data_IF_246771769822
#
_entry.id   IF_246771769822
#
_cell.length_a   1.000
_cell.length_b   1.000
_cell.length_c   1.000
_cell.angle_alpha   90.00
_cell.angle_beta   90.00
_cell.angle_gamma   90.00
#
_symmetry.space_group_name_H-M   'P 1'
#
loop_
_entity.id
_entity.type
_entity.pdbx_description
1 polymer ?
#
# COMPACT_ATOMS: atom_id res chain seq x y z
N UNK A 1 6.43 -6.15 -9.89
CA UNK A 1 7.31 -5.51 -9.11
C UNK A 1 7.99 -4.46 -10.44
N UNK A 2 7.71 -3.89 -10.96
CA UNK A 2 8.54 -3.08 -12.29
C UNK A 2 9.67 -1.94 -11.65
N UNK A 3 10.25 -2.02 -10.49
CA UNK A 3 11.50 -1.18 -9.81
C UNK A 3 12.36 -1.68 -8.94
N UNK A 4 12.97 -2.62 -9.81
CA UNK A 4 13.92 -3.28 -9.06
C UNK A 4 15.01 -2.10 -8.43
N UNK A 5 15.66 -1.34 -9.71
CA UNK A 5 16.22 -0.30 -9.55
C UNK A 5 16.20 0.50 -7.86
N UNK A 6 15.07 0.62 -7.72
CA UNK A 6 14.55 1.47 -6.54
C UNK A 6 14.39 0.67 -5.02
N UNK A 7 13.89 -0.09 -5.48
CA UNK A 7 13.78 -1.60 -4.80
C UNK A 7 15.36 -1.71 -4.04
N UNK A 8 16.17 -2.16 -4.43
CA UNK A 8 17.44 -2.66 -4.15
C UNK A 8 17.99 -0.96 -3.77
N UNK A 9 18.03 0.05 -3.40
CA UNK A 9 18.66 1.11 -2.78
C UNK A 9 17.85 1.45 -2.00
N UNK A 10 16.74 0.64 -1.85
CA UNK A 10 15.87 1.16 -0.52
C UNK A 10 16.49 -0.25 0.41
N UNK A 11 16.71 -1.32 0.23
CA UNK A 11 17.23 -2.35 0.94
C UNK A 11 18.46 -2.12 1.15
N UNK A 12 19.42 -1.63 0.27
CA UNK A 12 20.40 -0.69 0.82
C UNK A 12 20.87 -0.20 1.65
N UNK A 13 19.67 0.86 1.77
CA UNK A 13 19.79 2.14 2.88
C UNK A 13 19.23 1.44 4.00
N UNK A 14 18.15 0.46 4.26
CA UNK A 14 17.73 -0.49 5.05
C UNK A 14 18.59 -1.42 5.95
N UNK A 15 19.17 -2.23 4.96
CA UNK A 15 20.91 -2.51 5.67
C UNK A 15 21.60 -2.06 6.87
N UNK A 16 21.83 -0.26 5.64
CA UNK A 16 23.07 -0.39 5.73
C UNK A 16 22.46 0.54 7.68
N UNK A 17 21.10 1.20 8.02
CA UNK A 17 20.93 1.55 9.19
C UNK A 17 20.93 0.39 9.73
N UNK A 18 21.12 -0.82 10.06
CA UNK A 18 20.56 -2.00 10.86
C UNK A 18 22.21 -2.63 10.97
N UNK A 19 22.87 -2.58 9.79
CA UNK A 19 24.05 -2.96 10.31
C UNK A 19 25.15 -2.35 10.45
N UNK A 20 25.01 -1.10 10.62
CA UNK A 20 26.43 -0.20 10.71
C UNK A 20 27.30 -0.52 10.58
N UNK A 21 28.42 -0.55 11.01
CA UNK A 21 29.47 -1.36 10.80
C UNK A 21 29.89 -2.65 11.05
N UNK A 22 28.69 -3.28 11.20
CA UNK A 22 28.39 -4.84 11.22
C UNK A 22 28.05 -5.20 12.35
N UNK A 23 27.62 -6.44 12.01
CA UNK A 23 26.62 -7.03 13.39
C UNK A 23 27.77 -7.74 14.58
N UNK A 24 27.80 -7.52 15.51
CA UNK A 24 28.87 -7.42 16.60
C UNK A 24 28.45 -8.69 17.11
N UNK A 25 27.37 -8.85 17.62
CA UNK A 25 26.80 -10.11 18.20
C UNK A 25 27.27 -11.37 17.58
N UNK A 26 26.54 -11.52 16.27
CA UNK A 26 27.03 -12.67 15.11
C UNK A 26 28.71 -12.97 14.95
N UNK A 27 28.95 -12.12 14.90
CA UNK A 27 30.39 -12.08 14.27
C UNK A 27 31.28 -12.33 15.40
N UNK A 28 31.10 -11.95 16.76
CA UNK A 28 31.62 -12.72 18.31
C UNK A 28 31.28 -14.58 18.42
N UNK A 29 30.42 -15.11 18.25
CA UNK A 29 29.33 -16.01 18.75
C UNK A 29 29.03 -16.80 17.91
N UNK A 30 28.74 -16.51 16.44
CA UNK A 30 28.75 -17.64 15.58
C UNK A 30 29.92 -17.73 14.51
N UNK A 31 30.73 -19.31 14.85
CA UNK A 31 31.88 -19.41 13.89
C UNK A 31 31.44 -19.39 12.38
N UNK A 32 32.22 -19.13 11.22
CA UNK A 32 32.26 -18.79 10.38
C UNK A 32 31.67 -19.69 9.29
N UNK A 33 32.46 -20.52 9.10
CA UNK A 33 31.17 -22.31 8.74
C UNK A 33 29.79 -22.19 8.97
N UNK A 34 29.44 -21.69 9.85
CA UNK A 34 27.74 -22.40 10.39
C UNK A 34 26.70 -21.88 9.56
N UNK A 35 26.23 -22.93 9.25
CA UNK A 35 25.10 -22.81 8.35
C UNK A 35 23.84 -23.65 9.38
N UNK A 36 22.49 -22.54 8.73
CA UNK A 36 21.47 -22.76 9.47
C UNK A 36 20.06 -22.98 8.77
N UNK A 37 19.28 -23.61 8.97
CA UNK A 37 17.57 -23.60 8.36
C UNK A 37 16.66 -22.94 9.29
N UNK A 38 15.92 -22.76 8.38
CA UNK A 38 14.37 -21.86 9.83
C UNK A 38 13.20 -21.64 8.75
N UNK A 39 12.32 -21.67 9.39
CA UNK A 39 11.01 -21.17 8.79
C UNK A 39 10.01 -19.93 9.12
N UNK A 40 9.72 -18.94 8.37
CA UNK A 40 9.41 -17.95 8.64
C UNK A 40 7.47 -18.25 8.75
N UNK A 41 6.79 -18.10 9.84
CA UNK A 41 5.57 -18.37 10.17
C UNK A 41 4.88 -17.24 10.30
N UNK A 42 4.01 -17.58 10.23
CA UNK A 42 2.58 -16.54 10.79
C UNK A 42 1.90 -16.97 11.94
N UNK A 43 2.16 -15.58 12.71
CA UNK A 43 1.50 -16.14 13.79
C UNK A 43 0.22 -15.66 14.18
N UNK A 44 -0.71 -15.14 13.65
CA UNK A 44 -1.87 -14.77 13.18
C UNK A 44 -2.40 -14.93 11.59
N UNK A 45 -3.71 -14.99 11.62
CA UNK A 45 -4.36 -14.86 10.20
C UNK A 45 -4.59 -13.78 9.54
N UNK A 46 -3.83 -13.50 7.87
CA UNK A 46 -3.96 -12.86 7.19
C UNK A 46 -3.20 -13.32 5.90
N UNK A 47 -3.32 -11.98 5.12
CA UNK A 47 -3.03 -11.95 3.57
C UNK A 47 -1.34 -11.58 3.75
N UNK A 48 -0.73 -12.79 3.13
CA UNK A 48 1.38 -12.37 3.10
C UNK A 48 1.59 -11.61 1.88
N UNK A 49 2.38 -10.80 2.17
CA UNK A 49 2.81 -9.92 1.16
C UNK A 49 4.34 -9.35 1.54
N UNK A 50 5.08 -9.25 0.44
CA UNK A 50 6.59 -8.79 0.53
C UNK A 50 7.63 -10.19 0.42
N UNK A 51 7.43 -11.11 0.50
CA UNK A 51 8.21 -12.16 -0.48
C UNK A 51 9.17 -12.50 -0.51
N UNK A 52 9.07 -11.37 -1.78
CA UNK A 52 9.99 -11.53 -3.12
C UNK A 52 11.39 -9.98 -2.00
N UNK A 53 10.61 -9.32 -1.41
CA UNK A 53 11.50 -8.15 -0.57
C UNK A 53 12.17 -8.93 0.32
N UNK A 54 11.73 -9.68 1.18
CA UNK A 54 12.40 -10.73 2.21
C UNK A 54 13.74 -12.09 1.44
N UNK A 55 13.31 -11.95 0.31
CA UNK A 55 14.40 -12.49 -0.19
C UNK A 55 15.27 -12.09 -1.27
N UNK A 56 15.33 -10.73 -1.72
CA UNK A 56 16.04 -9.64 -2.03
C UNK A 56 16.85 -9.18 -0.67
N UNK A 57 16.34 -8.97 0.03
CA UNK A 57 17.12 -8.72 2.11
C UNK A 57 18.29 -9.99 1.74
N UNK A 58 18.14 -11.44 1.94
CA UNK A 58 18.77 -12.63 1.94
C UNK A 58 20.33 -12.30 0.94
N UNK A 59 19.84 -11.78 0.08
CA UNK A 59 20.32 -12.33 -1.38
C UNK A 59 21.55 -11.05 -1.67
N UNK A 60 21.23 -9.88 -1.26
CA UNK A 60 22.62 -8.85 -1.14
C UNK A 60 23.27 -8.97 0.18
N UNK A 61 22.81 -9.91 1.42
CA UNK A 61 23.34 -10.06 2.27
C UNK A 61 25.07 -11.56 2.10
N UNK A 62 24.45 -12.32 1.20
CA UNK A 62 24.70 -13.78 0.65
C UNK A 62 24.32 -14.16 0.03
N UNK A 63 24.99 -14.56 -1.27
CA UNK A 63 24.15 -15.19 -2.26
C UNK A 63 23.95 -16.91 -2.21
N UNK A 64 24.83 -17.02 -1.06
CA UNK A 64 24.56 -18.93 -0.81
C UNK A 64 23.26 -19.01 0.18
N UNK A 65 22.37 -17.84 0.68
CA UNK A 65 21.32 -18.18 1.74
C UNK A 65 20.54 -18.71 0.20
N UNK A 66 19.83 -19.61 0.30
CA UNK A 66 18.21 -19.96 -0.35
C UNK A 66 16.89 -19.61 0.81
N UNK A 67 16.62 -18.75 0.33
CA UNK A 67 15.57 -18.03 0.57
C UNK A 67 13.71 -19.01 -0.48
N UNK A 68 12.69 -19.85 0.27
CA UNK A 68 12.19 -21.13 -0.69
C UNK A 68 10.61 -20.46 -0.55
N UNK A 69 9.60 -19.47 -0.66
CA UNK A 69 8.47 -19.64 -0.37
C UNK A 69 7.46 -20.81 -0.53
N UNK A 70 6.93 -20.52 0.14
CA UNK A 70 5.58 -21.88 0.77
C UNK A 70 4.37 -21.17 -0.24
N UNK A 71 4.07 -20.26 -0.13
CA UNK A 71 3.33 -19.59 -0.65
C UNK A 71 3.33 -18.46 -1.54
N UNK A 72 2.22 -17.52 -2.36
CA UNK A 72 2.54 -16.11 -3.05
C UNK A 72 1.86 -15.34 -1.95
N UNK A 73 2.57 -13.75 -2.15
CA UNK A 73 1.95 -12.65 -2.35
C UNK A 73 0.32 -12.97 -2.26
N UNK A 74 -0.61 -12.18 -1.91
CA UNK A 74 -1.68 -12.25 -1.94
C UNK A 74 -2.68 -13.45 -1.33
N UNK A 75 -2.22 -14.61 -0.96
CA UNK A 75 -2.38 -15.90 -0.33
C UNK A 75 -3.23 -15.64 1.29
N UNK A 76 -4.34 -15.82 1.43
CA UNK A 76 -4.78 -15.67 2.57
C UNK A 76 -4.31 -16.86 3.26
N UNK A 77 -3.37 -16.94 5.05
CA UNK A 77 -3.25 -17.79 5.38
C UNK A 77 -3.51 -17.77 6.99
N UNK A 78 -3.24 -19.21 7.48
CA UNK A 78 -4.00 -19.17 8.76
C UNK A 78 -2.81 -19.37 9.77
N UNK A 79 -2.87 -18.70 11.09
CA UNK A 79 -2.18 -18.53 12.03
C UNK A 79 -1.42 -20.24 12.46
N UNK A 80 0.36 -19.82 12.45
CA UNK A 80 0.70 -21.39 11.94
C UNK A 80 1.22 -21.75 11.05
N UNK A 81 0.82 -20.90 9.86
CA UNK A 81 1.70 -21.61 8.55
C UNK A 81 2.94 -21.32 8.54
N UNK A 82 3.71 -22.39 7.61
CA UNK A 82 4.95 -21.34 7.04
C UNK A 82 4.84 -20.80 6.07
N UNK A 83 5.25 -19.38 5.63
CA UNK A 83 5.15 -18.88 4.64
C UNK A 83 6.59 -18.93 4.10
N UNK A 84 7.94 -19.09 4.54
CA UNK A 84 8.75 -19.61 3.83
C UNK A 84 9.69 -20.01 4.47
N UNK A 85 10.77 -20.87 3.50
CA UNK A 85 12.11 -21.31 4.55
C UNK A 85 12.68 -20.98 3.53
N UNK A 86 14.36 -20.66 4.81
CA UNK A 86 15.30 -20.05 4.58
C UNK A 86 16.25 -21.34 4.83
N UNK A 87 17.54 -21.16 4.42
CA UNK A 87 19.03 -22.02 4.87
C UNK A 87 20.22 -21.33 4.04
N UNK A 88 21.15 -21.37 4.96
CA UNK A 88 22.32 -20.85 4.47
C UNK A 88 23.27 -20.36 5.59
N UNK A 89 24.34 -19.69 5.07
CA UNK A 89 25.10 -18.97 5.50
C UNK A 89 24.69 -18.31 7.33
N UNK A 90 24.75 -18.68 8.71
CA UNK A 90 24.20 -18.49 9.77
C UNK A 90 24.83 -16.72 9.52
N UNK A 91 25.42 -16.36 9.84
CA UNK A 91 26.06 -14.72 9.65
C UNK A 91 25.06 -13.71 9.05
N UNK A 92 24.89 -14.32 7.56
CA UNK A 92 24.03 -13.64 6.74
C UNK A 92 22.36 -13.55 7.14
N UNK A 93 21.72 -15.30 7.55
CA UNK A 93 20.68 -15.01 8.30
C UNK A 93 20.10 -14.56 9.29
N UNK A 94 20.77 -14.25 10.33
CA UNK A 94 20.35 -13.77 11.37
C UNK A 94 20.81 -12.18 11.36
N UNK A 95 21.43 -11.60 10.58
CA UNK A 95 22.19 -10.33 10.31
C UNK A 95 21.05 -9.37 9.21
N UNK A 96 20.17 -10.97 8.56
CA UNK A 96 19.43 -10.04 7.55
C UNK A 96 18.12 -10.29 8.09
N UNK A 97 17.43 -11.21 8.98
CA UNK A 97 16.56 -11.48 10.02
C UNK A 97 15.43 -10.56 10.28
N UNK A 98 15.77 -9.84 11.06
CA UNK A 98 15.11 -8.44 11.32
C UNK A 98 14.43 -7.37 10.69
N UNK A 99 15.46 -7.39 9.38
CA UNK A 99 15.05 -5.60 8.07
C UNK A 99 13.54 -6.96 7.04
N UNK A 100 14.04 -8.04 7.32
CA UNK A 100 13.08 -9.23 6.11
C UNK A 100 11.87 -9.12 6.93
N UNK A 101 11.56 -9.48 8.48
CA UNK A 101 10.65 -9.38 9.07
C UNK A 101 9.87 -8.21 9.54
N UNK A 102 10.26 -7.11 9.03
CA UNK A 102 9.85 -5.97 9.32
C UNK A 102 8.94 -5.64 8.28
N UNK A 103 9.54 -5.90 6.58
CA UNK A 103 8.87 -5.72 5.42
C UNK A 103 7.62 -6.67 5.27
N UNK A 104 7.81 -8.08 5.74
CA UNK A 104 6.94 -9.02 5.56
C UNK A 104 5.90 -8.54 6.57
N UNK A 105 6.39 -8.32 7.99
CA UNK A 105 5.26 -7.93 8.64
C UNK A 105 4.36 -6.72 8.39
N UNK A 106 4.76 -5.56 7.72
CA UNK A 106 4.38 -4.51 7.52
C UNK A 106 3.28 -4.28 6.23
N UNK A 107 3.95 -4.80 4.80
CA UNK A 107 3.42 -5.36 4.16
C UNK A 107 2.19 -6.51 4.37
N UNK A 108 2.44 -7.63 4.63
CA UNK A 108 1.60 -8.24 5.10
C UNK A 108 -0.07 -7.82 5.60
N UNK A 109 0.36 -6.77 6.73
CA UNK A 109 -0.42 -6.06 7.40
C UNK A 109 -1.46 -5.45 6.56
N UNK A 110 -0.60 -3.88 5.80
CA UNK A 110 -1.02 -3.69 4.88
C UNK A 110 -2.27 -4.22 3.87
N UNK A 111 -1.73 -5.70 3.32
CA UNK A 111 -2.48 -6.33 2.49
C UNK A 111 -3.72 -6.70 3.30
N UNK A 112 -3.68 -7.38 4.35
CA UNK A 112 -4.69 -8.04 5.19
C UNK A 112 -5.96 -6.91 5.55
N UNK A 113 -5.75 -5.39 6.11
CA UNK A 113 -6.15 -4.09 5.86
C UNK A 113 -6.95 -4.09 4.94
N UNK A 114 -6.54 -4.09 3.52
CA UNK A 114 -6.67 -4.00 2.26
C UNK A 114 -8.01 -4.92 2.13
N UNK A 115 -7.94 -6.34 2.36
CA UNK A 115 -8.27 -7.60 2.16
C UNK A 115 -9.33 -7.10 2.91
N UNK A 116 -9.68 -7.29 4.41
CA UNK A 116 -11.25 -7.06 4.96
C UNK A 116 -11.59 -5.68 4.57
N UNK A 117 -11.45 -4.55 3.60
CA UNK A 117 -12.05 -3.55 3.14
C UNK A 117 -12.56 -3.48 2.23
N UNK A 118 -12.04 -4.22 1.33
CA UNK A 118 -12.49 -4.61 -0.32
C UNK A 118 -13.47 -6.00 -0.12
N UNK A 119 -13.76 -6.29 1.13
CA UNK A 119 -14.30 -7.46 1.02
C UNK A 119 -15.75 -6.94 1.60
N UNK A 120 -15.61 -5.86 2.33
CA UNK A 120 -16.75 -4.92 2.95
C UNK A 120 -17.62 -4.85 2.05
N UNK A 121 -17.34 -3.99 0.71
CA UNK A 121 -17.85 -3.68 -0.60
C UNK A 121 -18.03 -4.42 -1.66
N UNK A 122 -17.36 -5.54 -1.39
CA UNK A 122 -18.15 -6.57 -2.57
C UNK A 122 -19.08 -7.04 -3.18
N UNK A 123 -19.04 -7.00 -4.25
CA UNK A 123 -20.79 -6.63 -5.26
C UNK A 123 -20.96 -5.66 -6.02
N UNK A 124 -21.10 -4.38 -4.71
CA UNK A 124 -21.55 -2.65 -5.16
C UNK A 124 -20.84 -2.34 -6.21
N UNK A 125 -19.58 -2.95 -7.19
CA UNK A 125 -18.58 -2.17 -8.12
C UNK A 125 -17.53 -1.45 -7.54
N UNK A 126 -17.93 -0.65 -6.38
CA UNK A 126 -16.87 0.51 -5.57
C UNK A 126 -15.59 -0.18 -5.35
N UNK A 127 -14.24 0.46 -6.03
CA UNK A 127 -12.87 -0.01 -5.78
C UNK A 127 -12.54 0.89 -4.32
N UNK A 128 -12.08 -0.26 -3.64
CA UNK A 128 -10.75 0.45 -2.10
C UNK A 128 -9.81 1.43 -2.82
N UNK A 129 -9.22 2.40 -2.70
CA UNK A 129 -8.29 2.76 -2.77
C UNK A 129 -7.24 3.67 -1.88
N UNK A 130 -5.90 3.41 -2.67
CA UNK A 130 -5.15 4.08 -1.44
C UNK A 130 -4.77 5.99 -1.95
N UNK A 131 -3.83 6.01 -0.90
CA UNK A 131 -3.81 7.44 -1.21
C UNK A 131 -2.02 8.03 -1.41
N UNK A 132 -1.77 9.66 -1.34
CA UNK A 132 -0.11 9.63 -1.06
C UNK A 132 -0.01 9.82 0.56
N UNK A 133 -0.83 9.34 1.62
CA UNK A 133 -0.62 9.35 2.96
C UNK A 133 0.63 8.07 3.18
N UNK A 134 1.39 7.90 2.80
CA UNK A 134 2.18 6.55 3.27
C UNK A 134 3.54 6.82 3.73
N UNK A 135 4.27 5.99 4.02
CA UNK A 135 5.63 5.98 5.00
C UNK A 135 6.65 7.00 3.78
N UNK A 136 7.25 7.98 4.48
CA UNK A 136 8.22 8.49 3.18
C UNK A 136 9.19 7.37 2.95
N UNK A 137 10.03 6.79 1.56
CA UNK A 137 10.78 6.03 1.45
C UNK A 137 9.93 4.87 0.84
N UNK A 138 8.99 4.28 1.95
CA UNK A 138 8.25 2.86 1.34
C UNK A 138 7.18 3.17 0.52
N UNK A 139 6.40 3.98 -0.16
CA UNK A 139 5.47 4.60 -0.81
C UNK A 139 5.38 3.28 -1.98
N UNK A 140 6.05 3.23 -2.46
CA UNK A 140 6.45 1.95 -3.62
C UNK A 140 5.83 0.45 -3.07
N UNK A 141 6.77 0.27 -2.09
CA UNK A 141 5.96 -1.05 -1.57
C UNK A 141 4.40 -1.25 -0.62
N UNK A 142 4.15 0.07 0.00
CA UNK A 142 2.80 0.29 0.67
C UNK A 142 1.87 0.13 -0.50
N UNK A 143 2.22 0.75 -1.77
CA UNK A 143 0.68 0.82 -2.91
C UNK A 143 1.12 -0.52 -3.30
N UNK A 144 1.70 -1.23 -3.38
CA UNK A 144 1.93 -3.06 -3.86
C UNK A 144 1.07 -3.62 -2.98
N UNK A 145 1.58 -3.41 -1.55
CA UNK A 145 0.74 -4.47 -0.59
C UNK A 145 -0.86 -3.77 -0.94
N UNK A 146 -1.14 -2.72 -0.99
CA UNK A 146 -2.66 -2.64 -1.35
C UNK A 146 -3.02 -3.26 -2.71
N UNK A 147 -2.59 -3.17 -3.55
CA UNK A 147 -3.24 -4.24 -4.51
C UNK A 147 -2.78 -5.62 -4.46
N UNK A 148 -1.84 -6.03 -3.69
CA UNK A 148 -1.67 -7.63 -2.76
C UNK A 148 -3.25 -8.12 -2.33
N UNK A 149 -4.08 -7.22 -1.56
CA UNK A 149 -4.46 -7.00 -1.05
C UNK A 149 -6.40 -7.20 -1.77
N UNK A 150 -6.03 -6.85 -2.62
CA UNK A 150 -7.36 -6.38 -3.88
C UNK A 150 -7.63 -5.36 -3.59
N UNK A 151 -7.02 -3.95 -3.25
CA UNK A 151 -7.18 -2.61 -3.47
C UNK A 151 -6.34 -2.15 -4.50
N UNK A 152 -6.90 -0.96 -4.87
CA UNK A 152 -6.47 -0.21 -6.27
C UNK A 152 -5.35 0.72 -5.78
N UNK A 153 -4.49 1.28 -6.68
CA UNK A 153 -3.87 2.29 -6.11
C UNK A 153 -4.47 3.81 -7.02
N UNK A 154 -4.54 5.03 -6.30
CA UNK A 154 -4.36 6.02 -6.66
C UNK A 154 -3.32 6.81 -7.00
N UNK A 155 -2.72 7.86 -7.94
CA UNK A 155 -1.67 8.61 -8.08
C UNK A 155 -0.22 8.07 -7.46
N UNK A 156 0.69 7.87 -7.83
CA UNK A 156 1.55 7.42 -7.11
C UNK A 156 2.55 8.62 -6.51
N UNK A 157 2.62 9.56 -7.37
CA UNK A 157 2.96 11.08 -7.31
C UNK A 157 2.50 12.21 -7.72
N UNK A 158 2.98 13.52 -7.28
CA UNK A 158 2.86 14.57 -8.29
C UNK A 158 2.68 15.08 -9.55
N UNK A 159 3.22 14.03 -10.36
CA UNK A 159 3.31 14.07 -11.92
C UNK A 159 2.13 12.77 -12.50
N UNK A 160 1.88 12.14 -11.74
CA UNK A 160 0.78 10.92 -12.05
C UNK A 160 -0.68 11.29 -12.18
N UNK A 161 -1.23 12.35 -11.76
CA UNK A 161 -2.00 12.74 -12.47
C UNK A 161 -2.80 14.26 -11.54
N UNK A 162 -3.48 15.02 -11.85
CA UNK A 162 -3.83 16.22 -11.53
C UNK A 162 -5.20 15.97 -10.38
N UNK A 163 -4.53 16.98 -8.97
CA UNK A 163 -5.60 16.62 -8.07
C UNK A 163 -5.77 17.74 -7.75
N UNK A 164 -7.28 18.44 -7.69
CA UNK A 164 -7.16 19.92 -7.79
C UNK A 164 -7.52 20.43 -5.91
N UNK A 165 -7.13 20.72 -4.98
CA UNK A 165 -7.79 20.63 -4.08
C UNK A 165 -7.85 22.15 -3.40
N UNK A 166 -8.96 22.15 -2.19
CA UNK A 166 -9.53 23.61 -1.99
C UNK A 166 -8.54 24.52 -2.32
N UNK A 167 -7.15 24.34 -1.63
CA UNK A 167 -6.07 25.55 -1.67
C UNK A 167 -6.05 25.74 -3.22
N UNK A 168 -5.70 24.75 -4.13
CA UNK A 168 -5.65 25.19 -5.65
C UNK A 168 -6.85 25.98 -6.16
N UNK A 169 -8.11 25.45 -5.50
CA UNK A 169 -9.76 26.47 -5.87
C UNK A 169 -8.85 27.68 -5.60
N UNK A 170 -8.94 27.65 -4.09
CA UNK A 170 -8.62 29.53 -3.77
C UNK A 170 -7.74 30.14 -4.46
N UNK A 171 -6.42 29.28 -4.73
CA UNK A 171 -5.29 29.92 -5.33
C UNK A 171 -5.75 30.58 -6.89
N UNK A 172 -6.39 29.54 -7.24
CA UNK A 172 -6.65 29.95 -9.03
C UNK A 172 -7.93 30.57 -9.01
N UNK A 173 -8.79 31.00 -8.18
CA UNK A 173 -9.94 31.96 -8.15
C UNK A 173 -11.27 31.34 -8.29
N UNK A 174 -11.38 29.93 -8.18
CA UNK A 174 -12.33 28.80 -8.29
C UNK A 174 -12.33 27.56 -9.35
N UNK A 175 -12.55 26.78 -8.54
CA UNK A 175 -12.99 25.32 -9.37
C UNK A 175 -12.84 25.34 -11.06
N UNK A 176 -14.21 26.22 -11.92
CA UNK A 176 -13.91 25.96 -13.06
C UNK A 176 -12.56 26.82 -13.72
N UNK A 177 -12.00 27.53 -12.87
CA UNK A 177 -10.52 28.28 -13.94
C UNK A 177 -9.24 27.47 -13.53
N UNK A 178 -9.40 26.62 -12.36
CA UNK A 178 -8.26 26.05 -11.96
C UNK A 178 -8.39 24.65 -13.03
N UNK A 179 -9.53 24.09 -13.60
CA UNK A 179 -10.00 22.91 -14.27
C UNK A 179 -9.35 23.04 -15.60
N UNK A 180 -10.02 24.61 -16.21
CA UNK A 180 -9.48 24.78 -17.45
C UNK A 180 -8.19 24.99 -17.61
N UNK A 181 -7.45 25.77 -16.94
CA UNK A 181 -6.18 25.64 -16.75
C UNK A 181 -5.28 24.50 -16.44
N UNK A 182 -5.62 23.53 -15.50
CA UNK A 182 -5.24 22.55 -15.67
C UNK A 182 -5.28 21.81 -17.04
N UNK A 183 -6.26 21.65 -17.73
CA UNK A 183 -6.80 21.32 -19.20
C UNK A 183 -5.95 21.87 -20.10
N UNK A 184 -5.06 23.03 -20.21
CA UNK A 184 -4.16 23.53 -21.33
C UNK A 184 -2.60 23.55 -20.91
N UNK A 185 -2.60 23.42 -19.50
CA UNK A 185 -0.90 23.21 -18.92
C UNK A 185 -1.35 21.89 -19.27
N UNK A 186 -1.74 20.50 -18.50
CA UNK A 186 -1.42 19.31 -18.03
C UNK A 186 -0.81 18.23 -19.52
N UNK A 187 -0.41 17.50 -19.29
CA UNK A 187 -0.36 16.41 -20.50
C UNK A 187 -1.42 15.94 -20.14
N UNK A 188 -2.13 15.74 -21.70
CA UNK A 188 -3.07 15.56 -22.07
C UNK A 188 -3.85 13.96 -21.99
N UNK A 189 -2.87 12.98 -21.76
CA UNK A 189 -3.39 11.61 -21.48
C UNK A 189 -3.42 11.38 -19.64
N UNK A 190 -3.30 13.06 -18.90
CA UNK A 190 -3.98 12.95 -17.09
C UNK A 190 -4.69 13.30 -17.24
N UNK A 191 -5.36 12.76 -15.90
CA UNK A 191 -7.04 12.96 -15.70
C UNK A 191 -6.73 14.16 -14.41
N UNK A 192 -8.04 14.80 -14.83
CA UNK A 192 -8.18 15.91 -13.76
C UNK A 192 -9.06 15.50 -12.89
N UNK A 193 -8.99 15.60 -11.26
CA UNK A 193 -9.39 15.21 -10.44
C UNK A 193 -9.46 16.34 -9.43
N UNK A 194 -11.03 16.73 -9.01
CA UNK A 194 -11.28 18.27 -8.17
C UNK A 194 -11.83 17.39 -6.72
N UNK A 195 -11.52 17.87 -5.53
CA UNK A 195 -11.63 17.73 -4.95
C UNK A 195 -13.49 18.92 -4.40
N UNK A 196 -14.33 18.74 -3.96
CA UNK A 196 -15.39 19.16 -3.61
C UNK A 196 -15.92 18.71 -2.35
N UNK A 197 -16.64 19.56 -1.93
CA UNK A 197 -17.48 19.57 -0.47
C UNK A 197 -19.42 19.91 -0.10
N UNK A 198 -19.41 20.23 -1.63
CA UNK A 198 -21.11 20.62 -1.36
C UNK A 198 -21.48 19.92 -2.97
N UNK A 199 -22.77 19.91 -3.05
CA UNK A 199 -23.62 19.84 -4.15
C UNK A 199 -23.06 20.82 -5.40
N UNK A 200 -23.03 22.11 -4.99
CA UNK A 200 -22.72 23.91 -5.89
C UNK A 200 -21.59 23.15 -6.70
N UNK A 201 -20.60 22.66 -5.76
CA UNK A 201 -19.35 22.55 -6.49
C UNK A 201 -19.36 21.47 -6.94
N UNK A 202 -19.93 20.33 -6.79
CA UNK A 202 -20.06 19.16 -7.88
C UNK A 202 -20.74 19.44 -9.39
N UNK A 203 -21.52 20.23 -9.25
CA UNK A 203 -22.62 21.25 -10.11
C UNK A 203 -21.22 22.19 -11.16
N UNK A 204 -20.41 22.87 -10.65
CA UNK A 204 -19.43 23.51 -11.11
C UNK A 204 -18.36 23.01 -11.65
N UNK A 205 -18.19 21.52 -11.00
CA UNK A 205 -17.16 20.73 -11.30
C UNK A 205 -17.26 20.12 -13.00
N UNK A 206 -18.77 19.69 -12.69
CA UNK A 206 -19.16 18.92 -13.75
C UNK A 206 -19.23 19.57 -15.24
N UNK A 207 -19.74 20.68 -15.04
CA UNK A 207 -19.87 21.87 -15.51
C UNK A 207 -18.58 22.42 -16.84
N UNK A 208 -17.65 22.38 -15.47
CA UNK A 208 -15.34 22.57 -15.78
C UNK A 208 -15.33 21.39 -16.60
N UNK A 209 -16.06 20.34 -16.63
CA UNK A 209 -15.39 18.89 -17.19
C UNK A 209 -14.60 18.47 -16.73
N UNK A 210 -14.50 17.91 -14.76
CA UNK A 210 -13.73 17.13 -14.38
C UNK A 210 -13.38 15.73 -15.06
N UNK A 211 -12.28 15.28 -14.62
CA UNK A 211 -12.28 13.96 -15.01
C UNK A 211 -13.45 13.14 -13.47
N UNK A 212 -12.93 13.36 -12.59
CA UNK A 212 -13.10 12.50 -11.22
C UNK A 212 -13.48 13.18 -10.51
N UNK A 213 -14.40 13.47 -10.16
CA UNK A 213 -14.78 14.26 -8.77
C UNK A 213 -15.02 13.64 -7.39
N UNK A 214 -14.40 13.89 -6.72
CA UNK A 214 -13.72 13.73 -5.02
C UNK A 214 -14.46 14.30 -4.03
N UNK A 215 -15.94 13.31 -3.61
CA UNK A 215 -16.45 14.24 -2.37
C UNK A 215 -15.96 14.47 -1.27
N UNK A 216 -15.82 14.96 -0.62
CA UNK A 216 -14.83 14.91 0.49
C UNK A 216 -15.79 15.59 1.71
N UNK A 217 -15.69 14.28 2.58
CA UNK A 217 -16.33 14.58 4.12
C UNK A 217 -17.89 14.61 4.23
N UNK A 218 -17.99 14.56 2.38
CA UNK A 218 -20.16 14.32 2.51
C UNK A 218 -20.50 13.54 3.22
N UNK A 219 -21.74 13.49 3.85
CA UNK A 219 -22.53 12.96 4.11
C UNK A 219 -22.90 11.78 3.18
N UNK A 220 -23.22 10.71 3.32
CA UNK A 220 -23.88 9.44 2.28
C UNK A 220 -25.19 9.68 1.24
N UNK A 221 -26.14 10.68 1.98
CA UNK A 221 -27.13 10.81 0.98
C UNK A 221 -26.87 12.41 0.27
N UNK A 222 -25.88 12.77 0.48
CA UNK A 222 -25.48 13.85 -0.18
C UNK A 222 -24.63 13.63 -1.35
N UNK A 223 -23.97 11.75 -1.47
CA UNK A 223 -22.96 11.40 -2.03
C UNK A 223 -23.98 10.87 -3.14
N UNK A 224 -25.18 9.97 -2.51
CA UNK A 224 -25.99 9.35 -3.70
C UNK A 224 -26.95 10.41 -4.52
N UNK A 225 -27.20 11.88 -3.92
CA UNK A 225 -27.35 12.99 -4.95
C UNK A 225 -26.00 13.36 -5.56
N UNK A 226 -25.20 13.76 -5.32
CA UNK A 226 -23.98 13.91 -6.39
C UNK A 226 -23.58 13.38 -7.41
N UNK A 227 -23.69 11.71 -6.66
CA UNK A 227 -24.07 10.49 -7.98
C UNK A 227 -24.72 10.44 -9.04
N UNK A 228 -26.10 10.94 -9.25
CA UNK A 228 -27.23 11.19 -9.78
C UNK A 228 -26.57 12.17 -10.52
N UNK A 229 -26.12 13.54 -10.16
CA UNK A 229 -26.33 14.84 -10.89
C UNK A 229 -24.87 14.60 -11.49
N UNK A 230 -24.09 14.09 -10.67
CA UNK A 230 -23.14 13.82 -12.25
C UNK A 230 -23.06 12.61 -13.26
N UNK A 231 -24.45 11.75 -13.06
CA UNK A 231 -24.76 10.78 -14.12
C UNK A 231 -23.90 10.76 -15.21
N UNK A 232 -22.61 9.64 -14.76
CA UNK A 232 -21.42 9.01 -15.03
C UNK A 232 -20.84 10.46 -16.51
N UNK A 233 -20.57 11.91 -15.94
CA UNK A 233 -20.20 12.38 -16.73
C UNK A 233 -18.58 12.32 -15.95
N UNK A 234 -18.39 11.80 -15.16
CA UNK A 234 -16.88 12.08 -14.70
C UNK A 234 -17.45 10.77 -13.62
N UNK A 235 -16.00 10.08 -13.02
CA UNK A 235 -15.51 9.02 -12.16
C UNK A 235 -15.92 9.88 -10.35
N UNK A 236 -16.51 9.29 -9.78
CA UNK A 236 -16.76 9.02 -8.73
C UNK A 236 -16.32 8.70 -7.33
N UNK A 237 -15.48 9.31 -6.73
CA UNK A 237 -14.71 9.01 -5.20
C UNK A 237 -15.27 9.79 -3.92
N UNK A 238 -15.18 9.03 -3.58
CA UNK A 238 -15.45 9.31 -1.85
C UNK A 238 -14.34 9.24 -0.68
N UNK A 239 -14.14 10.26 -0.25
CA UNK A 239 -13.23 10.51 0.28
C UNK A 239 -13.31 11.09 2.07
N UNK A 240 -12.07 11.20 2.87
CA UNK A 240 -12.77 11.84 4.70
C UNK A 240 -13.00 10.79 5.28
N UNK A 241 -11.96 11.01 6.54
CA UNK A 241 -12.75 9.99 7.50
C UNK A 241 -13.45 8.35 7.24
N UNK A 242 -13.10 8.01 6.16
CA UNK A 242 -13.96 6.75 5.52
C UNK A 242 -14.00 5.68 6.64
N UNK A 243 -12.43 5.60 7.64
CA UNK A 243 -12.39 4.19 8.40
C UNK A 243 -13.71 4.16 9.49
N UNK A 244 -14.56 5.51 10.13
CA UNK A 244 -15.64 5.76 10.79
C UNK A 244 -16.73 5.17 10.19
N UNK A 245 -16.59 5.17 9.06
CA UNK A 245 -17.87 4.90 8.21
C UNK A 245 -18.17 3.58 7.52
N UNK A 246 -19.76 2.82 7.31
CA UNK A 246 -20.15 1.61 6.72
C UNK A 246 -20.02 2.00 5.33
N UNK A 247 -18.47 1.31 5.45
CA UNK A 247 -18.43 1.38 3.60
C UNK A 247 -19.43 0.66 2.62
N UNK A 248 -20.11 -0.31 3.34
CA UNK A 248 -21.29 -0.95 2.44
C UNK A 248 -21.89 0.34 2.04
N UNK A 249 -22.49 1.13 3.07
CA UNK A 249 -23.26 2.02 2.86
C UNK A 249 -22.71 3.32 1.82
N UNK A 250 -21.59 3.91 1.82
CA UNK A 250 -21.12 4.31 0.98
C UNK A 250 -21.28 4.02 -0.13
N UNK A 251 -20.75 2.50 -0.61
CA UNK A 251 -20.38 1.95 -1.88
C UNK A 251 -22.20 1.95 -2.13
N UNK A 252 -23.08 1.94 -2.14
CA UNK A 252 -24.65 1.84 -2.05
C UNK A 252 -24.97 3.20 -2.60
N UNK A 253 -23.99 4.57 -1.97
CA UNK A 253 -24.58 5.20 -2.82
C UNK A 253 -24.23 5.39 -4.29
N UNK A 254 -23.58 4.54 -4.91
CA UNK A 254 -23.30 4.36 -6.28
C UNK A 254 -21.66 4.98 -6.90
N UNK A 255 -21.08 5.65 -5.89
CA UNK A 255 -19.81 6.32 -5.57
C UNK A 255 -18.33 5.00 -6.60
N UNK A 256 -17.74 5.23 -7.47
CA UNK A 256 -16.73 4.58 -8.14
C UNK A 256 -15.89 4.08 -7.13
N UNK A 257 -15.46 4.88 -6.27
CA UNK A 257 -14.19 4.60 -5.40
C UNK A 257 -14.65 5.27 -4.04
N UNK A 258 -13.40 4.37 -3.20
CA UNK A 258 -13.40 4.91 -1.67
C UNK A 258 -11.87 5.21 -1.52
N UNK A 259 -11.67 6.25 -1.37
CA UNK A 259 -10.11 6.32 -0.82
C UNK A 259 -9.87 6.42 0.32
N UNK A 260 -8.85 5.41 1.08
CA UNK A 260 -8.53 5.74 2.59
C UNK A 260 -6.90 5.98 2.75
N UNK A 261 -6.86 6.91 3.83
CA UNK A 261 -5.06 7.18 4.11
C UNK A 261 -4.84 6.08 4.72
N UNK A 262 -5.78 5.53 6.18
CA UNK A 262 -5.66 4.63 6.77
C UNK A 262 -5.08 3.26 6.42
N UNK A 263 -5.17 3.13 5.21
CA UNK A 263 -4.68 1.66 4.43
C UNK A 263 -2.64 1.38 4.97
N UNK A 264 -2.37 2.91 4.81
CA UNK A 264 -0.71 3.30 4.94
C UNK A 264 -0.58 3.62 5.93
N UNK A 265 -1.14 4.78 6.23
CA UNK A 265 -0.61 5.50 7.58
C UNK A 265 -0.82 4.89 9.11
N UNK A 266 -1.74 4.34 8.68
CA UNK A 266 -2.46 3.57 10.44
C UNK A 266 -2.76 1.96 10.44
N UNK A 267 -1.57 1.47 9.61
CA UNK A 267 -1.27 -0.38 9.71
C UNK A 267 -0.96 -0.26 10.91
N UNK A 268 -1.40 -1.65 11.37
CA UNK A 268 -0.96 -2.77 12.36
C UNK A 268 -0.16 -3.65 11.57
N UNK A 269 1.06 -3.90 11.49
CA UNK A 269 2.20 -5.09 11.16
C UNK A 269 1.49 -6.27 12.05
N UNK A 270 1.40 -6.92 10.86
CA UNK A 270 0.89 -9.03 11.41
C UNK A 270 2.36 -9.38 11.70
N UNK A 271 1.73 -10.42 12.60
CA UNK A 271 2.92 -11.00 13.35
C UNK A 271 3.40 -12.05 12.76
N UNK A 272 4.75 -12.09 12.12
CA UNK A 272 5.44 -13.01 11.67
C UNK A 272 6.90 -13.06 12.20
N UNK A 273 7.35 -14.87 12.83
CA UNK A 273 8.14 -14.90 12.86
C UNK A 273 9.72 -15.90 11.94
N UNK A 274 10.40 -15.87 12.38
CA UNK A 274 11.36 -16.88 11.62
C UNK A 274 12.04 -17.41 12.77
N UNK A 275 11.60 -19.28 12.75
CA UNK A 275 12.26 -20.36 13.84
C UNK A 275 13.24 -20.75 13.24
N UNK A 276 14.81 -21.46 13.69
CA UNK A 276 15.11 -22.29 13.28
C UNK A 276 15.20 -23.29 14.02
N UNK A 277 15.52 -24.13 12.77
CA UNK A 277 15.36 -25.49 13.48
C UNK A 277 16.53 -25.91 14.33
N UNK A 278 16.63 -27.19 15.14
CA UNK A 278 17.14 -27.66 16.40
C UNK A 278 18.56 -28.08 15.38
N UNK A 279 19.69 -27.80 15.42
CA UNK A 279 21.12 -28.54 15.32
C UNK A 279 20.83 -30.09 15.48
N UNK A 280 20.91 -30.18 14.07
CA UNK A 280 21.18 -31.78 13.99
C UNK A 280 22.09 -32.50 14.82
N UNK A 281 21.96 -33.18 15.91
CA UNK A 281 23.21 -33.71 16.79
C UNK A 281 23.98 -34.77 15.91
#
# INVERSE_FOLDING_TARGET
MHDYINLDRLIAQALAEDLGSGDVTTNSVVPPETRISGQFTMKEEGVVCGLAVAQRVFSRLDPDIRFIPRCKDGDKVKAGSAIAEISGPAAGILSGERLALNFLQRLSGIATKTQSLVSQVAGTGTKIVDTRKTTPGLRILEKYAVRTGGGQNHRMNLADGVLIKDNHIRASGGITTAVEAARKKAPRTLKIEVEVESIREVEEAVKAGADIIMLDNMPTELMAEAVKLINGRALVEASGNMDNRDLREVANSGVDMISLGSLTHSVRALDISLRFDKPEN
#
